data_IF_195504703265
#
_entry.id   IF_195504703265
#
_cell.length_a   1.000
_cell.length_b   1.000
_cell.length_c   1.000
_cell.angle_alpha   90.00
_cell.angle_beta   90.00
_cell.angle_gamma   90.00
#
_symmetry.space_group_name_H-M   'P 1'
#
loop_
_entity.id
_entity.type
_entity.pdbx_description
1 polymer ?
#
# COMPACT_ATOMS: atom_id res chain seq x y z
N UNK A 1 -25.45 10.98 -29.84
CA UNK A 1 -25.93 10.87 -28.38
C UNK A 1 -24.16 10.58 -27.49
N UNK A 2 -24.73 11.54 -26.82
CA UNK A 2 -23.08 12.09 -25.70
C UNK A 2 -22.29 10.65 -25.22
N UNK A 3 -20.92 10.61 -25.59
CA UNK A 3 -20.56 9.60 -24.52
C UNK A 3 -20.26 9.92 -22.93
N UNK A 4 -20.33 8.34 -22.20
CA UNK A 4 -20.76 9.02 -20.89
C UNK A 4 -19.83 9.85 -20.29
N UNK A 5 -18.35 9.63 -20.93
CA UNK A 5 -17.11 10.49 -20.62
C UNK A 5 -17.54 12.10 -21.22
N UNK A 6 -18.12 12.54 -21.73
CA UNK A 6 -18.71 13.88 -22.53
C UNK A 6 -19.44 14.85 -21.60
N UNK A 7 -20.19 13.93 -20.32
CA UNK A 7 -20.91 14.76 -19.48
C UNK A 7 -20.08 15.14 -18.47
N UNK A 8 -18.54 14.76 -18.45
CA UNK A 8 -17.83 15.48 -17.40
C UNK A 8 -18.06 15.05 -15.99
N UNK A 9 -18.69 14.03 -15.40
CA UNK A 9 -18.99 13.57 -14.48
C UNK A 9 -18.34 11.99 -13.89
N UNK A 10 -17.85 12.28 -12.95
CA UNK A 10 -17.41 10.44 -12.45
C UNK A 10 -17.64 10.69 -10.82
N UNK A 11 -17.83 9.60 -10.66
CA UNK A 11 -18.38 8.99 -9.52
C UNK A 11 -17.31 7.92 -8.54
N UNK A 12 -16.75 8.61 -7.59
CA UNK A 12 -15.92 7.81 -6.40
C UNK A 12 -16.57 7.58 -5.25
N UNK A 13 -16.37 6.31 -4.46
CA UNK A 13 -16.27 6.01 -3.03
C UNK A 13 -14.67 5.76 -2.84
N UNK A 14 -14.70 6.29 -1.52
CA UNK A 14 -12.97 5.94 -1.10
C UNK A 14 -12.96 5.25 0.24
N UNK A 15 -12.48 4.56 0.80
CA UNK A 15 -12.35 4.05 1.80
C UNK A 15 -11.34 3.54 2.39
N UNK A 16 -11.03 3.67 4.11
CA UNK A 16 -9.53 3.60 4.11
C UNK A 16 -8.93 2.25 4.37
N UNK A 17 -8.69 2.06 5.58
CA UNK A 17 -7.93 0.70 5.64
C UNK A 17 -8.67 -0.79 5.74
N UNK A 18 -8.78 -1.26 4.57
CA UNK A 18 -9.19 -2.74 4.83
C UNK A 18 -8.46 -3.77 5.09
N UNK A 19 -8.85 -4.39 6.20
CA UNK A 19 -8.38 -5.48 7.14
C UNK A 19 -9.56 -6.57 6.85
N UNK A 20 -9.41 -6.90 5.71
CA UNK A 20 -10.32 -8.47 5.55
C UNK A 20 -9.67 -9.60 5.44
N UNK A 21 -10.37 -10.39 6.69
CA UNK A 21 -9.89 -11.71 6.72
C UNK A 21 -10.79 -12.86 6.68
N UNK A 22 -11.84 -12.43 6.66
CA UNK A 22 -13.29 -13.17 6.69
C UNK A 22 -13.90 -13.11 5.09
N UNK A 23 -15.17 -14.34 4.88
CA UNK A 23 -15.90 -13.80 3.48
C UNK A 23 -17.15 -12.49 3.34
N UNK A 24 -16.85 -11.79 3.21
CA UNK A 24 -18.29 -10.40 3.27
C UNK A 24 -19.11 -11.06 2.59
N UNK A 25 -19.27 -11.68 1.77
CA UNK A 25 -20.82 -12.17 0.74
C UNK A 25 -21.78 -12.79 1.79
N UNK A 26 -21.15 -13.16 2.86
CA UNK A 26 -21.42 -13.82 3.89
C UNK A 26 -22.80 -13.05 4.49
N UNK A 27 -22.82 -11.88 5.03
CA UNK A 27 -23.36 -11.06 5.17
C UNK A 27 -24.72 -10.24 4.38
N UNK A 28 -26.01 -10.53 5.18
CA UNK A 28 -27.20 -10.18 3.90
C UNK A 28 -28.11 -8.93 5.11
N UNK A 29 -27.12 -8.01 6.15
CA UNK A 29 -27.94 -7.06 6.56
C UNK A 29 -28.50 -5.64 5.72
N UNK A 30 -29.26 -5.62 5.42
CA UNK A 30 -29.76 -4.48 4.93
C UNK A 30 -28.75 -3.26 4.59
N UNK A 31 -28.20 -2.77 5.59
CA UNK A 31 -27.64 -1.68 5.94
C UNK A 31 -26.24 -1.98 5.19
N UNK A 32 -25.61 -3.16 5.39
CA UNK A 32 -24.31 -3.60 5.01
C UNK A 32 -24.46 -3.87 3.49
N UNK A 33 -25.30 -4.44 3.04
CA UNK A 33 -26.21 -4.70 1.62
C UNK A 33 -25.70 -2.97 0.93
N UNK A 34 -26.80 -1.94 1.78
CA UNK A 34 -26.98 -0.64 1.18
C UNK A 34 -25.59 -0.27 1.23
N UNK A 35 -24.31 -0.06 2.12
CA UNK A 35 -23.01 0.11 1.60
C UNK A 35 -21.91 -0.31 0.37
N UNK A 36 -22.42 -1.82 0.24
CA UNK A 36 -22.00 -2.11 -0.61
C UNK A 36 -22.72 -2.13 -1.92
N UNK A 37 -24.09 -1.53 -2.07
CA UNK A 37 -24.40 -1.06 -3.73
C UNK A 37 -23.97 0.63 -3.91
N UNK A 38 -23.36 1.15 -3.05
CA UNK A 38 -22.87 2.41 -3.12
C UNK A 38 -21.16 2.53 -3.46
N UNK A 39 -20.43 1.48 -3.75
CA UNK A 39 -19.38 1.21 -4.01
C UNK A 39 -20.13 0.72 -5.52
N UNK A 40 -20.84 -0.37 -5.43
CA UNK A 40 -21.23 -1.25 -6.64
C UNK A 40 -21.67 0.50 -7.76
N UNK A 41 -21.58 0.74 -7.63
CA UNK A 41 -22.52 2.22 -8.40
C UNK A 41 -21.30 3.25 -8.44
N UNK A 42 -20.27 3.36 -7.68
CA UNK A 42 -19.87 4.50 -8.12
C UNK A 42 -18.41 4.00 -9.48
N UNK A 43 -18.27 4.74 -9.92
CA UNK A 43 -17.32 4.21 -11.36
C UNK A 43 -16.09 3.96 -10.84
N UNK A 44 -15.19 4.73 -9.49
CA UNK A 44 -14.39 4.49 -8.93
C UNK A 44 -14.78 3.89 -7.41
N UNK A 45 -14.56 2.81 -6.85
CA UNK A 45 -14.77 2.34 -5.71
C UNK A 45 -12.94 2.05 -5.59
N UNK A 46 -12.72 2.99 -4.51
CA UNK A 46 -11.49 2.67 -3.62
C UNK A 46 -11.36 2.23 -2.18
N UNK A 47 -9.88 1.72 -2.29
CA UNK A 47 -9.68 1.17 -0.18
C UNK A 47 -8.19 1.46 -0.08
N UNK A 48 -7.24 1.64 0.78
CA UNK A 48 -6.28 0.99 0.67
C UNK A 48 -6.15 -0.27 1.47
N UNK A 49 -5.84 -1.37 1.27
CA UNK A 49 -5.15 -2.54 0.91
C UNK A 49 -4.46 -2.51 2.07
N UNK A 50 -4.90 -2.96 3.72
CA UNK A 50 -3.65 -2.45 4.58
C UNK A 50 -2.88 -4.06 4.56
N UNK A 51 -3.00 -5.29 4.13
CA UNK A 51 -3.06 -6.57 4.27
C UNK A 51 -2.16 -7.14 3.11
N UNK A 52 -0.72 -8.11 3.34
CA UNK A 52 -0.72 -9.03 1.91
C UNK A 52 -1.43 -9.97 2.14
N UNK A 53 -1.68 -10.39 0.62
CA UNK A 53 -2.83 -11.57 0.56
C UNK A 53 -2.25 -12.41 -0.06
N UNK A 54 -1.41 -13.26 0.85
CA UNK A 54 -0.81 -14.70 0.79
C UNK A 54 -1.37 -15.80 1.39
N UNK A 55 -1.15 -17.25 0.78
CA UNK A 55 -1.65 -18.47 1.65
C UNK A 55 -0.85 -18.71 3.30
N UNK A 56 -0.56 -17.73 3.99
CA UNK A 56 0.69 -18.20 4.75
C UNK A 56 1.63 -18.86 4.64
N UNK A 57 2.11 -19.05 3.67
CA UNK A 57 3.40 -19.72 3.37
C UNK A 57 4.51 -19.60 3.27
N UNK A 58 4.38 -18.00 3.65
CA UNK A 58 5.86 -17.04 3.53
C UNK A 58 6.12 -16.90 4.58
N UNK A 59 7.57 -17.07 5.46
CA UNK A 59 7.68 -16.35 6.60
C UNK A 59 7.64 -14.63 6.70
N UNK A 60 7.54 -14.20 7.99
CA UNK A 60 7.25 -12.85 8.11
C UNK A 60 8.95 -12.56 8.20
N UNK A 61 8.78 -11.07 7.70
CA UNK A 61 9.97 -10.16 7.76
C UNK A 61 10.08 -8.98 9.02
N UNK A 62 9.96 -8.14 9.04
CA UNK A 62 9.75 -7.08 10.31
C UNK A 62 8.98 -6.80 10.44
N UNK A 63 7.72 -7.48 10.66
CA UNK A 63 6.23 -7.51 10.60
C UNK A 63 5.91 -6.13 12.32
N UNK A 64 5.27 -5.10 12.24
CA UNK A 64 5.43 -4.21 13.34
C UNK A 64 4.62 -4.33 14.26
N UNK A 65 4.31 -5.79 15.07
CA UNK A 65 3.48 -6.40 15.98
C UNK A 65 2.53 -6.82 15.82
N UNK A 66 1.79 -6.60 13.85
CA UNK A 66 0.70 -7.63 13.95
C UNK A 66 1.37 -8.47 12.12
N UNK A 67 0.56 -9.52 12.18
CA UNK A 67 0.89 -10.28 11.20
C UNK A 67 0.23 -10.05 9.98
N UNK A 68 0.21 -8.98 9.20
CA UNK A 68 -1.13 -8.48 8.39
C UNK A 68 -0.93 -9.26 7.02
N UNK A 69 -2.05 -10.30 6.87
CA UNK A 69 -1.75 -10.82 6.18
C UNK A 69 -3.29 -11.97 5.99
N UNK A 70 -3.65 -11.90 4.75
CA UNK A 70 -4.99 -12.53 4.67
C UNK A 70 -5.26 -13.32 3.24
N UNK A 71 -5.78 -14.57 3.59
CA UNK A 71 -6.07 -15.51 2.49
C UNK A 71 -6.40 -14.80 0.80
N UNK A 72 -6.03 -14.96 -0.06
CA UNK A 72 -6.02 -14.23 -1.59
C UNK A 72 -7.73 -14.78 -1.74
N UNK A 73 -8.08 -15.55 -1.42
CA UNK A 73 -9.45 -15.30 -1.88
C UNK A 73 -10.52 -14.47 -1.28
N UNK A 74 -10.31 -13.38 -0.50
CA UNK A 74 -10.55 -11.98 0.06
C UNK A 74 -10.24 -11.21 -0.49
N UNK A 75 -9.62 -11.48 -1.97
CA UNK A 75 -9.76 -10.05 -3.20
C UNK A 75 -11.07 -10.05 -3.84
N UNK A 76 -11.26 -11.60 -4.25
CA UNK A 76 -12.90 -11.36 -4.88
C UNK A 76 -13.66 -11.10 -3.61
N UNK A 77 -13.60 -11.20 -2.56
CA UNK A 77 -14.46 -10.53 -1.52
C UNK A 77 -14.12 -9.10 -1.44
N UNK A 78 -13.46 -8.06 -2.05
CA UNK A 78 -12.84 -6.50 -2.31
C UNK A 78 -14.23 -6.65 -3.36
N UNK A 79 -13.54 -7.47 -4.48
CA UNK A 79 -14.50 -7.08 -6.01
C UNK A 79 -15.98 -7.25 -5.55
N UNK A 80 -16.58 -8.54 -4.47
CA UNK A 80 -17.94 -8.87 -4.59
C UNK A 80 -18.53 -7.50 -3.89
N UNK A 81 -18.13 -6.45 -3.11
CA UNK A 81 -17.84 -5.68 -2.37
C UNK A 81 -18.72 -4.38 -3.05
N UNK A 82 -17.55 -4.47 -4.03
CA UNK A 82 -17.40 -3.53 -5.29
C UNK A 82 -16.07 -2.41 -5.26
N UNK A 83 -15.18 -2.86 -5.13
CA UNK A 83 -14.02 -2.34 -4.75
C UNK A 83 -12.99 -2.70 -6.43
N UNK A 84 -12.91 -1.46 -7.32
CA UNK A 84 -12.24 -1.45 -7.94
C UNK A 84 -10.63 -1.04 -8.29
N UNK A 85 -10.28 -0.55 -7.56
CA UNK A 85 -9.10 0.45 -7.21
C UNK A 85 -8.69 0.04 -5.42
N UNK A 86 -7.40 -0.62 -5.28
CA UNK A 86 -6.68 -0.59 -4.25
C UNK A 86 -5.41 0.27 -4.31
N UNK A 87 -4.85 1.07 -2.81
CA UNK A 87 -3.87 0.87 -2.43
C UNK A 87 -2.66 0.28 -1.65
N UNK A 88 -1.64 -0.15 -2.45
CA UNK A 88 -1.17 -1.20 -1.08
C UNK A 88 0.68 -0.41 -0.82
N UNK A 89 0.58 0.45 -0.65
CA UNK A 89 1.99 1.45 -0.28
C UNK A 89 1.44 1.47 0.79
N UNK A 90 1.48 1.55 1.86
CA UNK A 90 1.78 1.59 3.54
C UNK A 90 2.22 0.87 4.62
N UNK A 91 2.32 0.77 5.71
CA UNK A 91 3.12 0.50 6.66
C UNK A 91 3.22 -1.55 6.55
N UNK A 92 2.71 -2.03 6.06
CA UNK A 92 2.34 -3.19 6.66
C UNK A 92 2.47 -3.94 4.96
N UNK A 93 3.27 -3.06 4.08
CA UNK A 93 3.14 -3.85 2.56
C UNK A 93 4.35 -5.12 2.86
N UNK A 94 5.57 -4.35 4.15
CA UNK A 94 6.98 -5.40 3.86
C UNK A 94 6.91 -6.55 5.11
N UNK A 95 5.83 -6.65 5.79
CA UNK A 95 5.52 -7.58 7.29
C UNK A 95 6.09 -8.89 6.32
N UNK A 96 5.85 -9.25 5.38
CA UNK A 96 6.36 -10.61 4.77
C UNK A 96 7.38 -10.41 3.78
N UNK A 97 8.75 -9.36 4.04
CA UNK A 97 9.75 -9.09 3.10
C UNK A 97 9.19 -9.50 1.68
N UNK A 98 10.54 -9.42 0.73
CA UNK A 98 10.06 -8.96 -1.00
C UNK A 98 9.40 -10.18 -1.23
N UNK A 99 9.13 -11.51 -0.15
CA UNK A 99 8.53 -12.73 -0.66
C UNK A 99 7.21 -12.49 -0.90
N UNK A 100 7.19 -11.69 0.22
CA UNK A 100 5.34 -11.40 0.66
C UNK A 100 4.76 -10.77 -0.64
N UNK A 101 5.41 -9.61 -0.90
CA UNK A 101 5.70 -8.68 -2.14
C UNK A 101 4.81 -9.30 -3.32
N UNK A 102 6.14 -9.96 -3.57
CA UNK A 102 5.88 -10.62 -4.96
C UNK A 102 4.70 -11.93 -5.08
N UNK A 103 4.66 -12.62 -3.56
CA UNK A 103 2.99 -13.28 -4.08
C UNK A 103 2.08 -12.75 -3.78
N UNK A 104 1.64 -11.70 -2.97
CA UNK A 104 0.52 -10.43 -3.14
C UNK A 104 0.30 -9.96 -4.36
N UNK A 105 1.35 -9.65 -5.07
CA UNK A 105 1.38 -9.59 -6.77
C UNK A 105 0.68 -10.11 -7.56
N UNK A 106 1.63 -11.47 -7.43
CA UNK A 106 0.85 -12.81 -8.24
C UNK A 106 -0.54 -12.78 -7.76
N UNK A 107 -1.15 -12.77 -6.60
CA UNK A 107 -2.70 -13.05 -6.39
C UNK A 107 -3.47 -12.10 -7.42
N UNK A 108 -2.96 -10.49 -6.89
CA UNK A 108 -3.63 -9.09 -7.43
C UNK A 108 -3.68 -9.58 -8.96
N UNK A 109 -3.10 -9.58 -9.45
CA UNK A 109 -2.70 -10.22 -11.54
C UNK A 109 -4.07 -11.14 -11.37
N UNK A 110 -4.72 -11.82 -10.79
CA UNK A 110 -5.64 -12.82 -10.97
C UNK A 110 -6.98 -12.07 -10.87
N UNK A 111 -6.59 -10.68 -10.06
CA UNK A 111 -8.29 -10.30 -10.10
C UNK A 111 -8.44 -9.01 -11.48
N UNK A 112 -9.71 -8.47 -11.03
CA UNK A 112 -9.65 -7.50 -11.78
C UNK A 112 -9.21 -5.67 -10.82
N UNK A 113 -8.76 -6.11 -9.81
CA UNK A 113 -8.62 -4.85 -8.89
C UNK A 113 -7.12 -4.28 -9.72
N UNK A 114 -7.53 -2.72 -9.93
CA UNK A 114 -6.47 -1.70 -10.20
C UNK A 114 -5.37 -1.53 -9.09
N UNK A 115 -4.14 -1.55 -9.01
CA UNK A 115 -3.80 -1.39 -7.59
C UNK A 115 -2.33 -0.66 -8.44
N UNK A 116 -2.03 -0.16 -6.97
CA UNK A 116 -0.55 1.02 -7.06
C UNK A 116 0.73 1.22 -6.14
N UNK A 117 1.59 1.02 -5.23
CA UNK A 117 2.16 1.32 -4.23
C UNK A 117 3.24 0.26 -4.04
N UNK A 118 3.61 -0.50 -4.51
CA UNK A 118 4.02 -1.50 -4.88
C UNK A 118 4.96 -2.11 -5.93
N UNK A 119 5.78 -3.03 -5.85
CA UNK A 119 6.40 -3.46 -7.18
C UNK A 119 7.40 -4.28 -7.13
N UNK A 120 8.29 -4.91 -8.31
CA UNK A 120 9.36 -5.99 -8.10
C UNK A 120 10.16 -5.20 -8.42
N UNK A 121 10.07 -3.62 -8.19
CA UNK A 121 11.82 -2.91 -8.40
C UNK A 121 10.88 -1.15 -8.05
N UNK A 122 11.64 -0.37 -8.09
CA UNK A 122 11.68 0.90 -7.73
C UNK A 122 10.61 1.16 -8.86
N UNK A 123 10.46 1.12 -10.48
CA UNK A 123 9.92 1.80 -11.49
C UNK A 123 8.75 0.91 -11.41
N UNK A 124 8.69 -0.05 -11.01
CA UNK A 124 7.03 -0.86 -11.06
C UNK A 124 6.27 -0.40 -9.63
N UNK A 125 6.90 0.35 -8.40
CA UNK A 125 6.60 0.74 -7.42
C UNK A 125 5.82 2.23 -7.50
N UNK A 126 6.67 2.95 -8.28
CA UNK A 126 5.94 4.63 -8.64
C UNK A 126 4.98 4.64 -9.57
N UNK A 127 4.96 2.84 -10.58
CA UNK A 127 3.91 2.99 -11.58
C UNK A 127 2.22 3.48 -10.86
N UNK A 128 1.54 3.88 -11.65
CA UNK A 128 0.39 4.34 -11.68
C UNK A 128 -0.46 3.37 -11.77
N UNK A 129 -1.39 3.05 -10.78
CA UNK A 129 -2.60 1.65 -11.64
C UNK A 129 -3.53 2.73 -12.39
N UNK A 130 -4.01 2.01 -13.87
CA UNK A 130 -5.06 2.93 -14.82
C UNK A 130 -6.02 1.95 -14.71
N UNK A 131 -7.67 2.75 -13.84
CA UNK A 131 -9.00 2.24 -14.28
C UNK A 131 -9.43 2.79 -15.49
N UNK A 132 -9.65 2.01 -16.50
CA UNK A 132 -10.79 2.62 -17.27
C UNK A 132 -12.54 2.52 -16.96
N UNK A 133 -13.16 3.73 -17.41
CA UNK A 133 -14.63 3.45 -16.42
C UNK A 133 -15.62 4.32 -18.15
N UNK A 134 -16.46 4.59 -18.05
CA UNK A 134 -17.16 4.86 -19.30
C UNK A 134 -16.86 6.00 -18.73
N UNK A 135 -16.85 6.59 -17.57
CA UNK A 135 -16.84 8.22 -17.26
C UNK A 135 -15.94 8.49 -17.32
N UNK A 136 -14.61 8.04 -18.15
CA UNK A 136 -13.06 8.28 -17.94
C UNK A 136 -12.37 7.57 -17.73
N UNK A 137 -10.84 8.20 -17.47
CA UNK A 137 -9.58 7.23 -16.97
C UNK A 137 -9.35 7.69 -15.69
N UNK A 138 -8.94 6.98 -14.52
CA UNK A 138 -8.30 7.26 -13.56
C UNK A 138 -6.74 7.08 -12.87
N UNK A 139 -6.26 7.20 -12.77
CA UNK A 139 -4.72 6.88 -12.32
C UNK A 139 -4.80 6.86 -10.66
N UNK A 140 -4.30 5.66 -10.19
CA UNK A 140 -3.85 5.77 -8.52
C UNK A 140 -2.67 5.65 -8.92
N UNK A 141 -1.53 6.80 -7.73
CA UNK A 141 -0.32 6.68 -7.31
C UNK A 141 -0.20 6.18 -5.92
N UNK A 142 -0.04 5.43 -5.44
CA UNK A 142 -0.03 4.67 -3.32
C UNK A 142 1.21 5.10 -3.28
N UNK A 143 2.04 6.03 -2.62
CA UNK A 143 2.76 5.93 -1.92
C UNK A 143 2.99 5.77 0.09
N UNK A 144 4.17 5.44 0.90
CA UNK A 144 4.01 5.59 2.06
C UNK A 144 5.36 6.03 2.72
N UNK A 145 5.33 6.84 4.04
CA UNK A 145 6.39 7.88 4.60
C UNK A 145 6.94 6.51 5.83
N UNK A 146 6.12 5.52 5.88
CA UNK A 146 6.16 4.42 7.12
C UNK A 146 6.38 3.17 6.87
N UNK A 147 7.83 2.37 6.61
CA UNK A 147 8.08 1.40 6.24
C UNK A 147 9.07 1.17 6.88
N UNK A 148 9.76 -0.37 7.09
CA UNK A 148 11.55 -0.82 7.45
C UNK A 148 12.01 -0.12 6.58
N UNK A 149 13.45 0.33 6.40
CA UNK A 149 14.11 0.47 4.96
C UNK A 149 15.03 -0.61 4.13
N UNK A 150 14.65 -1.89 4.88
CA UNK A 150 14.59 -2.58 3.74
C UNK A 150 13.12 -2.84 2.83
N UNK A 151 11.92 -2.41 3.29
CA UNK A 151 11.33 -2.11 2.80
C UNK A 151 11.25 -1.82 1.37
N UNK A 152 11.96 -0.39 1.46
CA UNK A 152 12.43 0.58 0.50
C UNK A 152 12.15 -0.51 -1.00
N UNK A 153 11.31 -0.39 -2.32
CA UNK A 153 11.53 -0.68 -3.26
C UNK A 153 13.13 -0.01 -4.18
N UNK A 154 13.88 -1.01 -4.83
CA UNK A 154 15.05 -0.10 -5.19
C UNK A 154 14.70 -0.51 -6.83
N UNK A 155 16.11 0.20 -7.30
CA UNK A 155 16.17 0.81 -8.86
C UNK A 155 16.81 -1.26 -9.02
N UNK A 156 16.72 -1.52 -10.45
CA UNK A 156 16.70 -2.35 -11.06
C UNK A 156 18.20 -1.42 -12.22
N UNK A 157 19.26 -2.01 -12.32
CA UNK A 157 20.06 -1.72 -13.62
C UNK A 157 20.69 -3.21 -14.34
N UNK A 158 21.05 -2.86 -15.51
CA UNK A 158 21.46 -3.85 -16.84
C UNK A 158 21.95 -4.72 -15.96
N UNK A 159 22.69 -4.99 -15.04
CA UNK A 159 23.57 -6.62 -14.77
C UNK A 159 22.62 -7.06 -13.16
N UNK A 160 21.49 -6.23 -12.70
CA UNK A 160 21.05 -6.85 -11.51
C UNK A 160 19.39 -6.70 -11.51
N UNK A 161 18.71 -7.29 -11.16
CA UNK A 161 17.19 -7.03 -10.97
C UNK A 161 17.14 -6.55 -9.30
N UNK A 162 16.10 -5.16 -9.75
CA UNK A 162 15.86 -4.43 -8.80
C UNK A 162 15.39 -5.40 -7.34
N UNK A 163 14.84 -4.41 -6.30
CA UNK A 163 14.67 -5.00 -4.76
C UNK A 163 12.64 -4.70 -5.12
N UNK A 164 12.21 -5.91 -4.86
CA UNK A 164 11.08 -5.35 -4.33
C UNK A 164 10.54 -4.81 -3.25
N UNK A 165 9.69 -4.12 -3.14
CA UNK A 165 8.99 -2.73 -2.06
C UNK A 165 7.93 -2.15 -2.20
N UNK A 166 7.59 -1.08 -1.40
CA UNK A 166 6.96 -0.03 -1.64
C UNK A 166 7.21 0.86 -2.07
N UNK A 167 6.23 1.77 -2.81
CA UNK A 167 6.76 3.46 -3.25
C UNK A 167 7.01 4.35 -2.27
N UNK A 168 8.23 4.32 -1.96
CA UNK A 168 8.71 5.59 -0.77
C UNK A 168 7.91 7.16 -1.17
N UNK A 169 7.02 8.22 -0.35
CA UNK A 169 7.45 8.67 -0.32
C UNK A 169 8.51 9.71 0.72
N UNK A 170 9.89 10.14 -0.35
CA UNK A 170 11.17 11.18 0.51
C UNK A 170 10.37 12.07 1.24
N UNK A 171 11.12 12.30 2.47
CA UNK A 171 10.94 13.50 3.41
C UNK A 171 12.09 13.78 4.21
N UNK A 172 12.57 14.84 4.68
CA UNK A 172 13.44 14.97 5.02
C UNK A 172 12.77 15.77 6.89
N UNK A 173 12.91 14.94 7.90
CA UNK A 173 12.74 15.77 9.08
C UNK A 173 13.44 16.78 9.93
N UNK A 174 12.94 17.50 10.02
CA UNK A 174 13.70 18.67 10.72
C UNK A 174 13.32 19.29 11.96
N UNK A 175 14.14 19.03 13.46
CA UNK A 175 13.66 19.38 14.36
C UNK A 175 14.63 20.49 15.04
N UNK A 176 13.63 21.51 14.94
CA UNK A 176 14.20 23.26 15.70
C UNK A 176 14.12 23.23 16.66
N UNK A 177 15.45 23.06 17.47
CA UNK A 177 15.72 23.98 19.26
C UNK A 177 16.31 24.86 19.22
N UNK A 178 16.15 25.42 20.44
CA UNK A 178 16.79 26.47 20.78
C UNK A 178 18.16 25.85 21.16
N UNK A 179 19.27 26.78 20.65
CA UNK A 179 20.68 26.56 20.97
C UNK A 179 21.26 25.70 22.52
N UNK A 180 20.70 26.18 23.20
CA UNK A 180 20.57 25.58 24.62
C UNK A 180 20.61 24.62 24.51
N UNK A 181 18.97 23.91 24.00
CA UNK A 181 18.82 21.97 23.97
C UNK A 181 19.72 21.56 23.13
N UNK A 182 19.91 22.26 21.79
CA UNK A 182 21.30 21.37 21.30
C UNK A 182 22.67 21.08 21.97
N UNK A 183 22.64 22.41 22.68
CA UNK A 183 24.16 22.05 23.61
C UNK A 183 23.98 20.67 24.48
N UNK A 184 22.89 21.10 25.49
CA UNK A 184 22.28 19.32 26.09
C UNK A 184 22.30 18.23 25.55
N UNK A 185 21.55 17.95 24.42
CA UNK A 185 21.52 17.11 23.63
C UNK A 185 23.28 16.55 23.21
N UNK A 186 24.29 17.26 22.53
CA UNK A 186 25.37 17.24 22.07
C UNK A 186 25.97 16.11 23.45
N UNK A 187 25.93 16.76 24.49
CA UNK A 187 26.31 16.60 26.03
C UNK A 187 25.95 14.94 26.04
N UNK A 188 24.42 14.79 25.92
CA UNK A 188 24.10 13.65 26.47
C UNK A 188 24.48 12.25 25.29
N UNK A 189 24.55 12.88 24.00
CA UNK A 189 25.12 12.26 22.97
C UNK A 189 26.48 11.63 22.94
N UNK A 190 27.37 12.64 23.88
CA UNK A 190 28.65 12.03 23.86
C UNK A 190 28.67 11.33 24.81
N UNK A 191 27.84 11.16 26.04
CA UNK A 191 28.03 10.62 27.08
C UNK A 191 27.59 9.02 27.10
N UNK A 192 26.57 9.01 25.79
CA UNK A 192 26.14 7.87 25.58
C UNK A 192 26.96 6.96 24.59
N UNK A 193 27.76 7.57 24.16
CA UNK A 193 28.74 6.93 23.28
C UNK A 193 28.15 7.22 21.30
N UNK A 194 27.12 8.07 21.33
CA UNK A 194 26.10 7.76 20.36
C UNK A 194 26.54 7.96 18.91
N UNK A 195 27.45 9.48 19.11
CA UNK A 195 28.55 9.51 17.89
C UNK A 195 29.39 7.71 17.38
N UNK A 196 29.87 7.49 18.28
CA UNK A 196 30.95 6.15 17.85
C UNK A 196 30.00 5.48 17.18
N UNK A 197 29.06 5.18 17.44
CA UNK A 197 27.84 3.84 16.74
C UNK A 197 28.20 4.12 15.23
N UNK A 198 27.76 5.55 14.87
CA UNK A 198 27.55 5.94 13.19
C UNK A 198 28.76 5.79 12.29
N UNK A 199 30.10 5.09 12.91
CA UNK A 199 31.30 5.02 12.47
C UNK A 199 31.73 3.31 11.30
N UNK A 200 30.17 2.89 11.77
CA UNK A 200 30.20 1.06 11.67
C UNK A 200 29.34 0.98 10.60
N UNK A 201 28.41 1.90 9.66
CA UNK A 201 27.83 1.75 8.31
C UNK A 201 28.90 2.34 7.54
#
# INVERSE_FOLDING_TARGET
MLYSSEKNEITMVLSGDAMITRPLSVFDEPQFLALSYVFKKADVAFTNLEMLMHDYGISPGIPGGVFAASDPKNLNELEWFGVNMVALANNHSWDYSEGGILNHLANLKKTNLIYSGIGKNLSEARSPGYLDTKAGRVALISLTTTFPEAGRAVHQRPDAIGRPGVNPLGYEQIHKLPLTKIKELKNISEKIGYKENKKGL
#
